data_IF_824706877535
#
_entry.id   IF_824706877535
#
_cell.length_a   1.000
_cell.length_b   1.000
_cell.length_c   1.000
_cell.angle_alpha   90.00
_cell.angle_beta   90.00
_cell.angle_gamma   90.00
#
_symmetry.space_group_name_H-M   'P 1'
#
loop_
_entity.id
_entity.type
_entity.pdbx_description
1 polymer ?
#
# COMPACT_ATOMS: atom_id res chain seq x y z
N UNK A 1 -14.22 -6.21 19.76
CA UNK A 1 -14.44 -7.22 18.77
C UNK A 1 -14.41 -6.23 16.95
N UNK A 2 -13.44 -7.45 16.42
CA UNK A 2 -13.78 -7.14 14.72
C UNK A 2 -15.13 -7.65 14.28
N UNK A 3 -15.96 -6.75 14.12
CA UNK A 3 -17.13 -7.20 13.63
C UNK A 3 -17.47 -6.65 12.11
N UNK A 4 -18.26 -8.01 11.51
CA UNK A 4 -18.41 -7.82 9.79
C UNK A 4 -18.65 -6.93 9.26
N UNK A 5 -19.17 -5.74 9.64
CA UNK A 5 -19.17 -4.36 9.04
C UNK A 5 -18.53 -3.79 8.44
N UNK A 6 -17.33 -4.04 9.85
CA UNK A 6 -16.10 -3.28 9.89
C UNK A 6 -14.65 -3.93 9.37
N UNK A 7 -14.81 -4.96 8.63
CA UNK A 7 -14.87 -6.20 7.53
C UNK A 7 -14.96 -5.59 6.18
N UNK A 8 -15.85 -5.26 5.52
CA UNK A 8 -16.15 -5.01 4.66
C UNK A 8 -16.15 -3.34 4.13
N UNK A 9 -16.07 -2.54 5.42
CA UNK A 9 -15.38 -1.15 5.13
C UNK A 9 -14.20 -1.36 5.01
N UNK A 10 -13.20 -1.96 5.67
CA UNK A 10 -12.15 -2.32 5.72
C UNK A 10 -11.37 -2.53 4.09
N UNK A 11 -12.01 -3.82 3.30
CA UNK A 11 -11.53 -4.30 2.18
C UNK A 11 -11.95 -2.72 1.03
N UNK A 12 -13.00 -2.39 1.31
CA UNK A 12 -13.61 -1.00 0.42
C UNK A 12 -12.22 -0.33 0.57
N UNK A 13 -12.04 0.17 1.38
CA UNK A 13 -10.67 1.30 1.32
C UNK A 13 -9.29 0.53 0.97
N UNK A 14 -9.29 -0.16 1.36
CA UNK A 14 -8.01 -0.77 1.01
C UNK A 14 -7.61 -1.51 -0.65
N UNK A 15 -9.24 -1.71 -1.01
CA UNK A 15 -9.21 -2.04 -2.69
C UNK A 15 -9.13 -0.41 -3.48
N UNK A 16 -9.46 0.30 -2.51
CA UNK A 16 -8.99 2.23 -3.70
C UNK A 16 -7.60 2.33 -3.05
N UNK A 17 -6.63 2.34 -2.16
CA UNK A 17 -5.48 2.09 -2.15
C UNK A 17 -4.55 1.75 -3.31
N UNK A 18 -5.17 0.18 -3.09
CA UNK A 18 -4.06 -0.67 -4.33
C UNK A 18 -4.34 -0.29 -5.54
N UNK A 19 -5.93 0.31 -5.98
CA UNK A 19 -5.87 1.19 -7.24
C UNK A 19 -5.23 2.05 -7.30
N UNK A 20 -5.41 2.67 -6.48
CA UNK A 20 -3.98 4.14 -6.64
C UNK A 20 -3.21 4.06 -6.56
N UNK A 21 -1.96 2.86 -5.58
CA UNK A 21 -0.82 2.15 -5.63
C UNK A 21 -0.36 1.90 -6.90
N UNK A 22 -1.31 0.97 -7.52
CA UNK A 22 -0.74 0.39 -8.84
C UNK A 22 -0.52 1.47 -9.77
N UNK A 23 -1.82 2.39 -9.94
CA UNK A 23 -2.02 3.50 -11.24
C UNK A 23 -0.53 4.07 -10.90
N UNK A 24 0.16 4.57 -9.93
CA UNK A 24 1.62 5.31 -9.08
C UNK A 24 2.58 4.37 -9.70
N UNK A 25 2.51 3.04 -9.88
CA UNK A 25 3.40 2.20 -10.72
C UNK A 25 3.49 1.85 -11.85
N UNK A 26 2.21 1.63 -12.21
CA UNK A 26 1.86 1.92 -14.06
C UNK A 26 2.42 3.11 -14.47
N UNK A 27 2.49 4.36 -13.85
CA UNK A 27 3.24 5.45 -14.33
C UNK A 27 4.99 5.80 -13.93
N UNK A 28 5.03 5.27 -12.97
CA UNK A 28 6.37 5.47 -12.47
C UNK A 28 7.27 4.33 -12.40
N UNK A 29 6.92 2.87 -12.75
CA UNK A 29 7.39 1.64 -12.82
C UNK A 29 8.53 1.73 -13.98
N UNK A 30 9.60 2.85 -14.08
CA UNK A 30 10.82 2.10 -14.46
C UNK A 30 12.01 1.43 -14.17
N UNK A 31 12.59 0.41 -14.80
CA UNK A 31 13.79 -0.24 -14.08
C UNK A 31 14.33 0.68 -13.16
N UNK A 32 15.34 1.85 -13.80
CA UNK A 32 15.98 2.77 -12.99
C UNK A 32 15.37 3.60 -11.62
N UNK A 33 13.85 3.33 -11.15
CA UNK A 33 13.25 4.41 -10.06
C UNK A 33 12.65 3.39 -8.98
N UNK A 34 13.54 2.05 -9.07
CA UNK A 34 13.28 1.08 -7.77
C UNK A 34 13.61 1.75 -6.45
N UNK A 35 14.40 2.25 -5.74
CA UNK A 35 14.59 3.17 -4.92
C UNK A 35 13.47 4.15 -4.51
N UNK A 36 13.05 4.89 -5.58
CA UNK A 36 11.81 6.01 -4.85
C UNK A 36 10.35 5.07 -5.13
N UNK A 37 10.33 4.24 -5.94
CA UNK A 37 9.00 3.26 -5.45
C UNK A 37 9.44 2.57 -4.25
N UNK A 38 10.54 1.80 -3.76
CA UNK A 38 10.51 1.06 -2.28
C UNK A 38 10.29 2.41 -1.21
N UNK A 39 10.76 3.58 -1.10
CA UNK A 39 10.33 4.81 -0.40
C UNK A 39 9.06 5.38 -0.71
N UNK A 40 8.50 5.22 -1.54
CA UNK A 40 6.42 5.66 -1.84
C UNK A 40 6.01 4.29 -1.04
N UNK A 41 6.66 3.49 -1.69
CA UNK A 41 5.67 1.77 -0.74
C UNK A 41 5.49 1.79 0.91
N UNK A 42 6.77 2.64 1.56
CA UNK A 42 7.29 2.62 2.88
C UNK A 42 6.38 3.55 3.55
N UNK A 43 6.52 4.63 2.75
CA UNK A 43 5.04 6.52 2.86
C UNK A 43 3.79 5.80 3.21
N UNK A 44 3.90 5.21 2.01
CA UNK A 44 1.98 4.61 1.88
C UNK A 44 1.69 4.01 3.20
N UNK A 45 2.86 3.23 3.64
CA UNK A 45 2.35 2.35 4.50
C UNK A 45 2.36 3.19 6.55
N UNK A 46 3.23 3.50 5.90
CA UNK A 46 3.44 4.90 7.64
C UNK A 46 1.86 5.80 7.34
N UNK A 47 1.85 6.20 6.52
CA UNK A 47 -0.01 6.49 5.91
C UNK A 47 -0.93 6.05 6.29
N UNK A 48 -0.86 4.42 6.26
CA UNK A 48 -2.50 3.82 6.43
C UNK A 48 -2.00 3.49 7.83
N UNK A 49 -0.73 3.65 8.81
CA UNK A 49 -0.83 3.31 10.19
C UNK A 49 -1.15 4.82 10.68
N UNK A 50 -1.43 5.85 9.88
CA UNK A 50 -1.42 7.08 10.75
C UNK A 50 -3.06 7.29 10.25
N UNK A 51 -3.41 6.74 9.19
CA UNK A 51 -4.85 7.30 9.21
C UNK A 51 -6.01 6.08 10.18
N UNK A 52 -5.61 4.96 9.87
CA UNK A 52 -6.09 3.67 10.92
C UNK A 52 -6.00 4.30 12.16
N UNK A 53 -5.23 4.77 12.97
CA UNK A 53 -4.91 5.43 14.15
C UNK A 53 -5.87 6.62 14.31
N UNK A 54 -6.11 7.26 13.55
CA UNK A 54 -7.67 8.82 13.44
C UNK A 54 -8.79 8.13 13.61
N UNK A 55 -9.22 6.87 13.10
CA UNK A 55 -10.13 6.20 13.23
C UNK A 55 -10.57 5.53 14.32
N UNK A 56 -9.70 4.92 14.84
CA UNK A 56 -9.71 3.76 16.28
C UNK A 56 -9.76 5.04 17.49
N UNK A 57 -11.03 4.93 18.13
CA UNK A 57 -10.69 5.24 19.68
C UNK A 57 -10.01 5.14 20.59
N UNK A 58 -9.08 3.99 19.93
CA UNK A 58 -7.90 3.26 20.65
C UNK A 58 -6.09 3.94 20.59
N UNK A 59 -5.89 5.25 21.48
CA UNK A 59 -4.95 5.65 20.85
C UNK A 59 -3.79 4.91 20.40
N UNK A 60 -3.10 5.76 19.22
CA UNK A 60 -1.89 4.70 18.65
C UNK A 60 -1.81 3.08 18.21
N UNK A 61 -2.28 3.13 17.02
CA UNK A 61 -2.16 1.74 16.26
C UNK A 61 -0.43 1.94 16.01
N UNK A 62 0.08 0.22 16.82
CA UNK A 62 0.85 -0.07 16.97
C UNK A 62 1.64 -0.68 15.38
N UNK A 63 2.91 -1.00 15.10
CA UNK A 63 3.33 -1.46 14.18
C UNK A 63 2.79 -2.89 13.66
N UNK A 64 2.67 -3.67 14.83
CA UNK A 64 2.30 -4.57 14.95
C UNK A 64 1.44 -4.80 14.30
N UNK A 65 -0.06 -4.09 14.66
CA UNK A 65 -1.38 -4.01 14.45
C UNK A 65 -1.38 -3.75 12.84
N UNK A 66 -0.58 -2.66 12.24
CA UNK A 66 -0.47 -2.25 10.75
C UNK A 66 -0.04 -3.98 10.48
N UNK A 67 1.01 -4.42 10.47
CA UNK A 67 1.30 -6.07 9.86
C UNK A 67 0.58 -6.91 9.96
N UNK A 68 -0.53 -7.18 11.17
CA UNK A 68 -2.06 -8.02 11.17
C UNK A 68 -2.97 -7.19 9.82
N UNK A 69 -2.74 -6.31 10.07
CA UNK A 69 -4.02 -5.42 9.01
C UNK A 69 -3.28 -5.85 7.27
N UNK A 70 -2.16 -5.87 7.08
CA UNK A 70 -1.50 -6.16 6.07
C UNK A 70 -1.47 -7.69 5.38
N UNK A 71 -1.18 -8.39 6.39
CA UNK A 71 -1.16 -10.20 5.90
C UNK A 71 -2.40 -10.11 5.86
N UNK A 72 -3.77 -9.21 6.38
CA UNK A 72 -5.52 -9.94 6.05
C UNK A 72 -5.35 -9.37 4.39
N UNK A 73 -4.76 -7.91 4.49
CA UNK A 73 -5.29 -7.83 3.17
C UNK A 73 -3.65 -6.68 2.39
N UNK A 74 -2.99 -7.49 1.96
CA UNK A 74 -1.68 -7.65 1.45
C UNK A 74 -1.76 -6.02 0.13
N UNK A 75 -0.45 -4.97 0.30
CA UNK A 75 -0.67 -4.19 -0.17
C UNK A 75 0.14 -4.48 -2.00
N UNK A 76 -0.25 -4.43 -3.00
CA UNK A 76 0.40 -4.70 -4.44
C UNK A 76 2.06 -3.83 -4.00
N UNK A 77 3.02 -4.87 -4.17
CA UNK A 77 4.37 -4.11 -3.99
C UNK A 77 4.88 -3.83 -5.31
N UNK A 78 6.16 -2.95 -5.50
CA UNK A 78 6.11 -2.33 -6.79
C UNK A 78 7.12 -3.24 -7.49
N UNK A 79 6.55 -3.99 -8.44
CA UNK A 79 7.18 -4.56 -9.59
C UNK A 79 7.21 -3.91 -11.01
N UNK A 80 8.75 -3.83 -11.59
CA UNK A 80 8.78 -3.41 -12.67
C UNK A 80 8.94 -3.55 -13.55
N UNK A 81 7.85 -2.85 -14.48
CA UNK A 81 7.13 -3.21 -15.60
C UNK A 81 7.72 -2.89 -16.93
N UNK A 82 8.34 -1.91 -16.72
CA UNK A 82 9.40 -1.32 -17.93
C UNK A 82 10.73 -1.03 -18.07
N UNK A 83 11.54 -2.50 -18.79
CA UNK A 83 12.98 -1.67 -18.66
C UNK A 83 12.88 -0.90 -20.20
N UNK A 84 14.00 -0.08 -19.42
CA UNK A 84 14.39 0.95 -20.31
C UNK A 84 15.60 0.31 -21.19
N UNK A 85 16.43 -0.82 -20.67
CA UNK A 85 17.41 -1.45 -21.93
C UNK A 85 17.55 -2.50 -22.81
N UNK A 86 16.03 -2.39 -23.52
CA UNK A 86 15.86 -3.02 -24.47
C UNK A 86 14.92 -2.25 -25.42
N UNK A 87 15.56 -1.52 -26.20
CA UNK A 87 14.93 -0.88 -27.56
C UNK A 87 16.14 -1.89 -28.47
N UNK A 88 15.91 -3.28 -28.85
CA UNK A 88 16.34 -3.66 -29.69
C UNK A 88 15.59 -3.62 -31.16
N UNK A 89 16.35 -3.17 -31.76
CA UNK A 89 15.88 -3.16 -33.97
C UNK A 89 14.80 -2.93 -34.08
#
# INVERSE_FOLDING_TARGET
>A
MFDANSDAEGRTRINTLRSKVRGHYNYYGLTDNRDSLSKFYQEVIKMLKWALGRRSQKSRQTWEDIMKFLRKYPLPYPKIHHSIFYSTT
#
